data_IF_681020783901
#
_entry.id   IF_681020783901
#
_cell.length_a   1.000
_cell.length_b   1.000
_cell.length_c   1.000
_cell.angle_alpha   90.00
_cell.angle_beta   90.00
_cell.angle_gamma   90.00
#
_symmetry.space_group_name_H-M   'P 1'
#
loop_
_entity.id
_entity.type
_entity.pdbx_description
1 polymer ?
#
# COMPACT_ATOMS: atom_id res chain seq x y z
N UNK A 1 28.93 -4.28 1.76
CA UNK A 1 27.73 -4.32 2.51
C UNK A 1 27.06 -3.44 1.35
N UNK A 2 26.43 -3.96 0.48
CA UNK A 2 25.44 -2.98 -0.52
C UNK A 2 24.51 -2.51 0.40
N UNK A 3 24.17 -1.03 0.74
CA UNK A 3 22.61 -0.28 1.57
C UNK A 3 22.17 -1.09 0.07
N UNK A 4 21.03 -1.75 0.81
CA UNK A 4 19.46 -1.95 -0.26
C UNK A 4 19.15 -0.90 -0.33
N UNK A 5 19.28 -0.45 -1.38
CA UNK A 5 18.34 1.00 -1.84
C UNK A 5 16.86 0.96 -1.48
N UNK A 6 15.80 1.71 -0.96
CA UNK A 6 14.51 1.40 -1.00
C UNK A 6 13.72 1.43 -2.07
N UNK A 7 13.69 0.10 -2.65
CA UNK A 7 12.86 -0.21 -3.72
C UNK A 7 11.38 1.48 -3.80
N UNK A 8 11.65 2.55 -4.46
CA UNK A 8 10.46 3.71 -4.20
C UNK A 8 9.34 3.02 -4.87
N UNK A 9 8.62 2.51 -4.40
CA UNK A 9 7.46 2.36 -5.16
C UNK A 9 6.95 3.75 -6.79
N UNK A 10 7.06 3.04 -7.70
CA UNK A 10 6.41 3.85 -8.47
C UNK A 10 5.57 4.64 -8.56
N UNK A 11 4.98 5.73 -7.51
CA UNK A 11 3.95 6.42 -6.91
C UNK A 11 3.25 6.87 -8.47
N UNK A 12 2.27 6.86 -8.91
CA UNK A 12 1.06 7.34 -9.92
C UNK A 12 1.41 8.65 -9.93
N UNK A 13 1.71 9.39 -10.93
CA UNK A 13 1.31 11.01 -11.15
C UNK A 13 -0.33 11.80 -10.64
N UNK A 14 -1.08 10.68 -10.60
CA UNK A 14 -2.96 11.17 -10.75
C UNK A 14 -3.35 9.86 -10.24
N UNK A 15 -4.50 10.27 -9.97
CA UNK A 15 -5.73 9.31 -9.51
C UNK A 15 -5.99 8.46 -10.76
N UNK A 16 -6.39 8.84 -11.96
CA UNK A 16 -6.72 8.38 -12.92
C UNK A 16 -5.21 7.40 -13.55
N UNK A 17 -4.01 7.55 -12.98
CA UNK A 17 -2.95 6.72 -13.58
C UNK A 17 -2.88 5.80 -12.83
N UNK A 18 -2.94 5.82 -11.50
CA UNK A 18 -3.46 4.70 -10.20
C UNK A 18 -4.23 4.16 -10.66
N UNK A 19 -5.51 4.32 -10.70
CA UNK A 19 -6.43 3.78 -11.61
C UNK A 19 -6.71 2.56 -12.74
N UNK A 20 -5.91 3.20 -13.14
CA UNK A 20 -5.03 1.99 -14.35
C UNK A 20 -4.29 1.44 -14.10
N UNK A 21 -2.96 1.17 -12.98
CA UNK A 21 -2.36 0.07 -12.68
C UNK A 21 -2.92 -0.66 -11.83
N UNK A 22 -3.73 -0.19 -10.81
CA UNK A 22 -4.26 -1.42 -9.83
C UNK A 22 -5.13 -0.71 -8.81
N UNK A 23 -5.42 -1.21 -8.28
CA UNK A 23 -6.57 -1.10 -6.69
C UNK A 23 -5.17 -0.52 -6.05
N UNK A 24 -4.24 -1.20 -5.67
CA UNK A 24 -3.47 -0.98 -4.64
C UNK A 24 -2.85 0.59 -4.76
N UNK A 25 -2.45 1.14 -5.70
CA UNK A 25 -1.84 2.12 -6.38
C UNK A 25 -2.91 2.96 -6.60
N UNK A 26 -3.89 3.25 -6.54
CA UNK A 26 -5.31 3.77 -6.71
C UNK A 26 -4.82 4.19 -4.44
N UNK A 27 -4.79 3.55 -3.95
CA UNK A 27 -5.10 3.78 -2.36
C UNK A 27 -4.07 4.76 -2.24
N UNK A 28 -3.01 4.33 -2.46
CA UNK A 28 -1.76 5.41 -2.19
C UNK A 28 -1.78 6.72 -2.53
N UNK A 29 -2.07 6.50 -4.03
CA UNK A 29 -2.30 8.06 -4.40
C UNK A 29 -3.36 8.83 -3.53
N UNK A 30 -4.71 8.31 -3.17
CA UNK A 30 -5.87 8.73 -2.72
C UNK A 30 -5.30 9.12 -1.59
N UNK A 31 -4.51 8.01 -0.79
CA UNK A 31 -4.08 8.73 0.54
C UNK A 31 -3.13 9.73 0.95
N UNK A 32 -2.38 10.15 -0.58
CA UNK A 32 -0.62 10.89 -1.00
C UNK A 32 -2.24 12.36 -1.19
N UNK A 33 -2.90 11.91 -1.58
CA UNK A 33 -3.98 13.58 -2.77
C UNK A 33 -4.49 14.20 -1.57
N UNK A 34 -5.04 13.20 -0.03
CA UNK A 34 -5.61 13.80 0.86
C UNK A 34 -4.59 14.14 1.66
N UNK A 35 -3.82 14.03 1.89
CA UNK A 35 -2.63 14.13 2.27
C UNK A 35 -2.28 16.42 2.51
N UNK A 36 -1.93 16.10 0.73
CA UNK A 36 -1.70 17.31 0.16
C UNK A 36 -3.11 18.40 0.30
N UNK A 37 -4.50 18.18 0.52
CA UNK A 37 -5.18 18.76 0.54
C UNK A 37 -5.34 19.09 1.78
N UNK A 38 -4.79 18.33 2.67
CA UNK A 38 -4.79 19.04 4.06
C UNK A 38 -3.69 19.81 4.33
N UNK A 39 -2.78 19.51 3.70
CA UNK A 39 -1.01 20.74 3.62
C UNK A 39 -1.73 22.30 2.91
N UNK A 40 -2.42 21.61 2.04
CA UNK A 40 -3.12 23.27 1.36
C UNK A 40 -3.65 23.95 2.04
N UNK A 41 -4.03 24.06 3.88
CA UNK A 41 -4.88 24.49 4.61
C UNK A 41 -6.65 25.05 4.53
N UNK A 42 -6.48 24.39 3.16
CA UNK A 42 -7.96 24.98 2.29
C UNK A 42 -9.41 24.05 2.86
N UNK A 43 -8.88 22.99 3.88
CA UNK A 43 -9.68 22.02 4.75
C UNK A 43 -10.39 22.98 5.57
N UNK A 44 -11.55 22.22 5.88
CA UNK A 44 -12.20 23.72 7.14
C UNK A 44 -12.17 22.42 8.62
N UNK A 45 -12.29 23.42 9.37
CA UNK A 45 -11.47 22.44 10.82
C UNK A 45 -12.57 21.30 11.05
N UNK A 46 -13.79 21.74 10.95
CA UNK A 46 -14.67 20.50 10.96
C UNK A 46 -14.67 19.40 10.11
N UNK A 47 -14.11 19.22 8.96
CA UNK A 47 -14.41 18.28 7.87
C UNK A 47 -12.57 17.93 7.54
N UNK A 48 -11.71 18.08 9.20
CA UNK A 48 -10.39 17.35 8.89
C UNK A 48 -10.64 15.77 9.54
N UNK A 49 -11.51 16.02 11.00
CA UNK A 49 -11.41 15.00 11.53
C UNK A 49 -11.99 13.40 10.44
N UNK A 50 -12.65 13.95 9.89
CA UNK A 50 -13.24 13.40 8.18
C UNK A 50 -12.00 12.71 7.69
N UNK A 51 -11.01 13.29 7.20
CA UNK A 51 -10.15 13.31 6.31
C UNK A 51 -9.12 12.47 6.83
N UNK A 52 -8.59 12.84 8.09
CA UNK A 52 -7.95 11.52 8.72
C UNK A 52 -8.42 10.76 9.24
N UNK A 53 -9.48 10.01 9.56
CA UNK A 53 -10.14 8.93 9.40
C UNK A 53 -9.97 8.16 8.10
N UNK A 54 -10.35 9.21 7.01
CA UNK A 54 -10.05 8.62 5.71
C UNK A 54 -8.97 7.71 5.47
N UNK A 55 -7.89 8.37 5.70
CA UNK A 55 -6.39 8.45 5.37
C UNK A 55 -6.06 7.23 6.26
N UNK A 56 -6.82 7.27 7.22
CA UNK A 56 -6.58 5.40 8.25
C UNK A 56 -7.45 4.52 7.66
N UNK A 57 -8.39 4.86 6.85
CA UNK A 57 -8.94 3.45 6.43
C UNK A 57 -8.52 3.01 5.07
N UNK A 58 -8.00 4.05 4.23
CA UNK A 58 -6.56 3.82 3.48
C UNK A 58 -5.50 3.10 3.18
N UNK A 59 -5.05 3.24 4.50
CA UNK A 59 -3.79 2.68 5.07
C UNK A 59 -4.02 1.56 5.34
N UNK A 60 -5.54 1.34 6.45
CA UNK A 60 -5.51 -0.50 6.81
C UNK A 60 -5.97 -0.88 5.71
N UNK A 61 -6.19 -0.57 4.32
CA UNK A 61 -6.66 -1.07 3.14
C UNK A 61 -5.29 -1.54 2.36
N UNK A 62 -4.29 -0.60 2.32
CA UNK A 62 -3.28 -1.08 1.78
C UNK A 62 -2.29 -1.61 2.56
N UNK A 63 -2.29 -2.25 3.98
CA UNK A 63 -1.51 -3.20 4.14
C UNK A 63 -1.89 -4.48 4.23
N UNK A 64 -3.68 -4.61 3.82
CA UNK A 64 -4.43 -5.35 3.83
C UNK A 64 -4.20 -6.01 1.94
N UNK A 65 -3.53 -5.26 1.30
CA UNK A 65 -3.14 -5.23 -0.27
C UNK A 65 -1.76 -6.79 -0.10
N UNK A 66 -0.76 -5.54 0.65
CA UNK A 66 0.07 -5.71 0.93
C UNK A 66 0.75 -7.24 1.51
N UNK A 67 0.13 -7.62 2.78
CA UNK A 67 -0.16 -8.79 3.16
C UNK A 67 -0.36 -9.76 2.10
N UNK A 68 -1.36 -9.57 1.49
CA UNK A 68 -2.27 -10.52 0.96
C UNK A 68 -1.52 -10.87 -0.46
N UNK A 69 -0.88 -9.90 -0.97
CA UNK A 69 0.59 -10.32 -2.42
C UNK A 69 1.63 -10.93 -1.44
N UNK A 70 1.74 -11.05 -0.61
CA UNK A 70 2.47 -11.58 0.29
C UNK A 70 2.86 -13.05 0.57
N UNK A 71 1.30 -13.32 1.00
CA UNK A 71 0.74 -14.82 1.14
C UNK A 71 0.49 -15.59 -0.37
N UNK A 72 0.58 -15.14 -1.04
CA UNK A 72 -0.09 -16.01 -2.53
C UNK A 72 1.92 -16.16 -2.95
N UNK A 73 2.75 -15.27 -2.10
CA UNK A 73 4.17 -16.01 -2.87
C UNK A 73 5.12 -16.75 -1.98
N UNK A 74 4.34 -17.01 -1.11
CA UNK A 74 4.92 -18.56 -0.31
C UNK A 74 4.04 -19.33 -0.65
N UNK A 75 4.12 -20.25 -1.99
CA UNK A 75 4.11 -21.41 -1.73
C UNK A 75 5.34 -22.02 -1.80
N UNK A 76 5.59 -22.22 -0.42
CA UNK A 76 6.91 -24.06 0.06
C UNK A 76 6.42 -24.71 -0.80
N UNK A 77 6.57 -25.74 -1.62
CA UNK A 77 6.86 -26.52 -2.58
C UNK A 77 6.86 -27.90 -1.48
N UNK A 78 6.15 -28.40 -1.03
CA UNK A 78 6.80 -29.37 0.00
C UNK A 78 7.31 -30.82 -1.05
N UNK A 79 8.34 -30.46 -0.28
CA UNK A 79 9.27 -31.50 -0.99
C UNK A 79 9.02 -32.51 -0.66
N UNK A 80 9.41 -33.89 -1.31
CA UNK A 80 9.21 -34.96 -1.38
C UNK A 80 9.20 -35.41 0.05
N UNK A 81 8.56 -35.94 1.17
CA UNK A 81 9.07 -36.25 2.67
C UNK A 81 10.23 -37.47 2.43
N UNK A 82 11.64 -37.01 2.73
CA UNK A 82 12.13 -38.47 2.87
C UNK A 82 12.27 -39.13 3.86
N UNK A 83 12.60 -40.17 4.27
CA UNK A 83 12.01 -41.13 5.67
C UNK A 83 13.41 -41.41 5.99
N UNK A 84 14.59 -41.30 5.03
CA UNK A 84 16.02 -41.86 4.86
C UNK A 84 16.76 -40.52 5.89
N UNK A 85 16.25 -39.51 6.00
CA UNK A 85 16.73 -37.92 6.83
C UNK A 85 16.62 -38.18 8.46
N UNK A 86 15.66 -39.01 8.71
CA UNK A 86 15.39 -39.18 10.23
C UNK A 86 16.34 -40.69 10.99
#
# INVERSE_FOLDING_TARGET
>A
MEADEPVVPDVPGSLVEAAEMGRREFLVRARLHIASVIDAGVVPAHALGRLIAEMERLDSEVRRYDDAELDEGEVVGDAPFDPSMI
#
